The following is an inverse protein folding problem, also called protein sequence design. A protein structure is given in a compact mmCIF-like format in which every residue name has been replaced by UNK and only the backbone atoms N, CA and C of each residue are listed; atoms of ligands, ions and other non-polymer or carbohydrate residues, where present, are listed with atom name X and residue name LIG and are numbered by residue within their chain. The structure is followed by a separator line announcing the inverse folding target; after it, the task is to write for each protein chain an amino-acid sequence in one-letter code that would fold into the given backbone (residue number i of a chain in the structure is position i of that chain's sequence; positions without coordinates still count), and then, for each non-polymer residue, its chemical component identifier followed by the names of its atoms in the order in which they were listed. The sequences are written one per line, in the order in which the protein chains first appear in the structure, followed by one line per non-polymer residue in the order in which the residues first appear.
data_IF_543341060879
#
_entry.id   IF_543341060879
#
_cell.length_a   1.000
_cell.length_b   1.000
_cell.length_c   1.000
_cell.angle_alpha   90.00
_cell.angle_beta   90.00
_cell.angle_gamma   90.00
#
_symmetry.space_group_name_H-M   'P 1'
#
loop_
_entity.id
_entity.type
_entity.pdbx_description
1 polymer ?
#
# COMPACT_ATOMS: atom_id res chain seq x y z
N UNK A 1 -16.66 -8.49 -13.18
CA UNK A 1 -16.46 -6.84 -12.66
C UNK A 1 -15.29 -6.46 -13.52
N UNK A 2 -16.22 -5.05 -14.43
CA UNK A 2 -14.66 -4.43 -14.79
C UNK A 2 -13.85 -4.00 -13.84
N UNK A 3 -12.10 -3.67 -13.69
CA UNK A 3 -11.56 -2.74 -13.33
C UNK A 3 -11.91 -1.30 -13.27
N UNK A 4 -12.44 -0.72 -12.40
CA UNK A 4 -12.54 0.35 -12.27
C UNK A 4 -11.51 1.39 -11.81
N UNK A 5 -11.49 1.92 -12.85
CA UNK A 5 -9.93 2.80 -13.05
C UNK A 5 -9.56 3.52 -11.88
N UNK A 6 -8.30 3.78 -12.06
CA UNK A 6 -7.57 4.98 -11.05
C UNK A 6 -8.62 5.68 -9.67
N UNK A 7 -8.03 5.99 -8.80
CA UNK A 7 -8.94 6.72 -7.97
C UNK A 7 -7.90 7.18 -6.51
N UNK A 8 -8.03 8.19 -6.22
CA UNK A 8 -7.55 8.75 -4.99
C UNK A 8 -8.09 8.35 -3.59
N UNK A 9 -7.41 7.59 -2.54
CA UNK A 9 -7.91 6.93 -1.38
C UNK A 9 -7.25 7.37 -0.11
N UNK A 10 -7.68 7.90 0.76
CA UNK A 10 -6.85 8.10 2.19
C UNK A 10 -7.46 7.51 3.15
N UNK A 11 -6.71 7.28 3.97
CA UNK A 11 -7.07 6.50 5.60
C UNK A 11 -5.34 7.64 6.60
N UNK A 12 -5.61 9.00 5.88
CA UNK A 12 -4.75 9.57 6.71
C UNK A 12 -3.93 10.71 5.54
N UNK A 13 -2.57 10.06 5.02
CA UNK A 13 -2.25 10.76 3.80
C UNK A 13 -3.06 10.16 2.12
N UNK A 14 -2.98 11.27 1.20
CA UNK A 14 -3.77 10.75 -0.05
C UNK A 14 -2.97 9.72 -0.60
N UNK A 15 -3.22 8.84 -1.29
CA UNK A 15 -2.23 7.89 -2.64
C UNK A 15 -3.42 7.57 -3.95
N UNK A 16 -2.67 7.57 -5.01
CA UNK A 16 -3.24 6.61 -6.18
C UNK A 16 -3.42 5.26 -6.03
N UNK A 17 -4.54 4.84 -6.04
CA UNK A 17 -4.84 3.64 -6.35
C UNK A 17 -5.12 3.03 -7.98
N UNK A 18 -4.71 2.18 -8.44
CA UNK A 18 -4.60 1.95 -10.00
C UNK A 18 -4.52 0.59 -10.07
N UNK A 19 -5.88 0.02 -10.17
CA UNK A 19 -5.70 -0.98 -11.07
C UNK A 19 -5.11 -1.85 -12.49
N UNK A 20 -4.96 -2.75 -12.42
CA UNK A 20 -4.13 -3.55 -13.70
C UNK A 20 -5.04 -4.95 -13.50
N UNK A 21 -4.71 -5.27 -14.64
CA UNK A 21 -5.33 -6.27 -15.56
C UNK A 21 -4.67 -7.70 -14.87
N UNK A 22 -3.20 -7.55 -14.99
CA UNK A 22 -3.05 -8.88 -15.34
C UNK A 22 -1.50 -8.94 -14.02
N UNK A 23 -1.04 -9.90 -13.60
CA UNK A 23 0.05 -10.20 -12.83
C UNK A 23 1.21 -10.01 -13.60
N UNK A 24 1.11 -10.31 -14.90
CA UNK A 24 2.14 -10.13 -15.56
C UNK A 24 2.28 -8.93 -15.79
N UNK A 25 1.45 -8.04 -16.20
CA UNK A 25 1.71 -6.65 -16.53
C UNK A 25 2.20 -5.80 -15.35
N UNK A 26 1.67 -6.11 -14.16
CA UNK A 26 2.38 -5.33 -12.57
C UNK A 26 3.32 -5.87 -12.27
N UNK A 27 3.94 -6.99 -12.56
CA UNK A 27 5.44 -7.38 -12.38
C UNK A 27 6.28 -6.74 -13.37
N UNK A 28 5.66 -6.33 -14.70
CA UNK A 28 6.54 -5.71 -15.94
C UNK A 28 6.60 -4.03 -15.46
N UNK A 29 6.21 -3.68 -14.63
CA UNK A 29 5.75 -2.45 -14.35
C UNK A 29 7.39 -2.17 -14.31
N UNK A 30 7.77 -0.35 -14.69
CA UNK A 30 9.16 -0.04 -14.49
C UNK A 30 8.90 1.42 -14.81
N UNK A 31 8.19 2.08 -13.68
CA UNK A 31 7.62 3.52 -13.75
C UNK A 31 8.90 4.51 -14.26
N UNK A 32 8.45 5.56 -14.64
CA UNK A 32 9.81 6.66 -14.37
C UNK A 32 9.54 7.70 -13.19
N UNK A 33 10.42 7.34 -12.21
CA UNK A 33 9.99 7.74 -10.88
C UNK A 33 10.42 9.35 -10.70
N UNK A 34 11.50 9.77 -11.31
CA UNK A 34 11.29 11.63 -11.36
C UNK A 34 9.76 12.18 -11.93
N UNK A 35 9.41 11.64 -12.79
CA UNK A 35 8.11 12.25 -13.79
C UNK A 35 6.75 11.83 -12.42
N UNK A 36 6.93 10.03 -11.94
CA UNK A 36 5.76 9.74 -11.31
C UNK A 36 6.12 10.51 -9.76
N UNK A 37 7.30 11.11 -9.42
CA UNK A 37 7.22 12.43 -8.00
C UNK A 37 6.28 13.53 -8.42
N UNK A 38 6.85 14.14 -9.57
CA UNK A 38 6.48 15.45 -10.12
C UNK A 38 4.55 15.25 -10.21
N UNK A 39 4.22 14.26 -10.53
CA UNK A 39 2.60 14.33 -10.59
C UNK A 39 2.20 13.85 -9.26
N UNK A 40 3.16 13.59 -8.12
CA UNK A 40 2.50 13.13 -7.10
C UNK A 40 2.45 13.82 -6.17
N UNK A 41 3.72 15.02 -6.69
CA UNK A 41 3.91 16.44 -5.50
C UNK A 41 2.99 17.26 -6.21
N UNK A 42 2.61 17.78 -7.34
CA UNK A 42 1.46 18.48 -7.66
C UNK A 42 -0.32 17.77 -7.29
N UNK A 43 -0.17 16.93 -7.23
CA UNK A 43 -1.61 16.10 -6.98
C UNK A 43 -1.42 16.15 -4.63
N UNK A 44 -0.43 16.29 -5.04
CA UNK A 44 -0.52 15.83 -3.07
C UNK A 44 -0.41 14.86 -2.28
N UNK A 45 0.05 13.97 -3.26
CA UNK A 45 -0.02 12.32 -3.22
C UNK A 45 1.24 11.72 -2.66
N UNK A 46 0.48 10.86 -1.54
CA UNK A 46 1.96 9.98 -0.88
C UNK A 46 2.39 9.68 -2.10
N UNK A 47 2.11 8.30 -3.01
CA UNK A 47 2.74 8.21 -4.20
C UNK A 47 1.66 7.18 -4.67
N UNK A 48 2.08 5.82 -5.97
CA UNK A 48 1.37 5.12 -6.52
C UNK A 48 0.71 3.82 -6.13
N UNK A 49 0.21 3.01 -6.09
CA UNK A 49 -0.14 1.96 -5.55
C UNK A 49 -0.77 1.04 -6.43
N UNK A 50 -0.14 0.29 -7.02
CA UNK A 50 -0.49 -0.55 -8.56
C UNK A 50 -0.90 -2.13 -7.71
N UNK A 51 -1.94 -2.35 -8.31
CA UNK A 51 -2.63 -3.71 -7.77
C UNK A 51 -3.15 -4.07 -8.84
N UNK A 52 -3.48 -5.77 -8.64
CA UNK A 52 -4.47 -6.52 -9.51
C UNK A 52 -5.55 -6.83 -8.90
N UNK A 53 -6.34 -6.79 -9.88
CA UNK A 53 -7.77 -6.91 -9.28
C UNK A 53 -7.52 -8.34 -8.55
N UNK A 54 -8.40 -8.07 -7.54
CA UNK A 54 -8.71 -9.68 -6.38
C UNK A 54 -9.49 -10.69 -7.02
N UNK A 55 -8.92 -11.82 -6.54
CA UNK A 55 -9.47 -13.14 -7.05
C UNK A 55 -10.99 -13.06 -6.12
N UNK A 56 -11.98 -14.12 -6.86
CA UNK A 56 -13.10 -14.05 -5.94
C UNK A 56 -13.04 -14.58 -4.16
N UNK A 57 -11.85 -15.01 -3.77
CA UNK A 57 -11.19 -15.23 -2.51
C UNK A 57 -10.51 -13.90 -1.94
N UNK A 58 -10.54 -12.80 -2.46
CA UNK A 58 -9.98 -11.29 -1.99
C UNK A 58 -8.40 -11.45 -2.30
N UNK A 59 -7.88 -12.38 -2.88
CA UNK A 59 -6.36 -12.44 -2.99
C UNK A 59 -6.10 -11.06 -3.69
N UNK A 60 -4.87 -10.91 -3.79
CA UNK A 60 -4.34 -9.54 -5.00
C UNK A 60 -3.08 -9.85 -4.57
N UNK A 61 -2.24 -9.03 -5.91
CA UNK A 61 -0.83 -8.51 -5.87
C UNK A 61 -0.71 -7.17 -6.24
N UNK A 62 0.21 -6.41 -5.16
CA UNK A 62 0.39 -4.78 -5.62
C UNK A 62 1.95 -4.36 -5.19
N UNK A 63 1.76 -3.34 -6.10
CA UNK A 63 3.20 -2.47 -5.73
C UNK A 63 2.95 -1.42 -4.95
N UNK A 64 4.57 -0.76 -4.48
CA UNK A 64 4.01 0.58 -3.77
C UNK A 64 5.02 1.28 -4.55
N UNK A 65 4.93 2.08 -5.05
CA UNK A 65 6.13 3.33 -5.74
C UNK A 65 5.61 4.71 -5.01
N UNK A 66 6.46 5.76 -3.88
CA UNK A 66 6.55 6.54 -3.09
C UNK A 66 7.57 7.48 -3.18
N UNK A 67 7.88 7.77 -4.39
CA UNK A 67 9.47 8.75 -4.66
C UNK A 67 9.24 10.05 -4.12
N UNK A 68 8.41 10.52 -4.11
CA UNK A 68 8.26 11.83 -3.44
C UNK A 68 8.75 12.20 -1.71
N UNK A 69 8.85 10.93 -0.78
CA UNK A 69 9.01 10.43 -0.23
C UNK A 69 10.36 9.71 0.21
N UNK A 70 10.92 9.95 -1.40
CA UNK A 70 12.06 8.96 -0.84
C UNK A 70 12.35 7.51 -1.27
N UNK A 71 11.58 7.00 -1.42
CA UNK A 71 10.97 4.94 -1.65
C UNK A 71 10.73 5.07 -3.04
N UNK A 72 11.60 4.57 -3.25
CA UNK A 72 11.03 4.31 -5.30
C UNK A 72 9.95 3.31 -5.23
N UNK A 73 9.89 1.93 -4.42
CA UNK A 73 9.15 1.00 -4.11
C UNK A 73 9.41 0.26 -3.00
N UNK A 74 8.28 0.62 -2.15
CA UNK A 74 8.11 -0.33 -0.85
C UNK A 74 8.02 -1.41 -0.84
N UNK A 75 8.58 -2.35 -0.24
CA UNK A 75 8.24 -4.27 -0.10
C UNK A 75 6.60 -4.33 0.56
N UNK A 76 6.30 -3.50 1.76
CA UNK A 76 5.14 -3.54 1.85
C UNK A 76 4.44 -2.34 2.60
N UNK A 77 3.14 -1.84 2.04
CA UNK A 77 2.78 -0.74 2.36
C UNK A 77 1.20 -1.15 2.94
N UNK A 78 1.30 -1.35 4.16
CA UNK A 78 -0.15 -1.26 5.06
C UNK A 78 -1.25 -0.68 4.73
N UNK A 79 -0.87 0.95 4.85
CA UNK A 79 -1.76 1.85 4.62
C UNK A 79 -2.59 1.82 3.45
N UNK A 80 -1.70 1.84 2.71
CA UNK A 80 -2.56 1.45 0.85
C UNK A 80 -3.16 0.07 0.97
N UNK A 81 -2.68 -0.63 1.61
CA UNK A 81 -3.33 -1.73 1.45
C UNK A 81 -4.82 -1.75 2.40
N UNK A 82 -4.88 -0.78 3.10
CA UNK A 82 -6.14 -0.38 4.07
C UNK A 82 -6.95 0.30 3.43
N UNK A 83 -6.25 1.26 2.67
CA UNK A 83 -6.96 1.74 1.70
C UNK A 83 -7.69 1.24 0.42
N UNK A 84 -7.17 0.20 -0.26
CA UNK A 84 -7.44 -0.57 -0.96
C UNK A 84 -8.53 -1.62 -0.38
N UNK A 85 -8.48 -1.94 0.87
CA UNK A 85 -9.58 -2.91 1.92
C UNK A 85 -10.68 -1.88 2.19
N UNK A 86 -10.71 -0.88 2.15
CA UNK A 86 -11.90 -0.07 2.69
C UNK A 86 -13.12 0.92 1.74
N UNK A 87 -11.93 0.57 0.09
CA UNK A 87 -12.38 0.75 -1.02
C UNK A 87 -13.57 -0.63 -1.53
N UNK A 88 -12.61 -1.40 -1.43
CA UNK A 88 -13.34 -3.08 -1.91
C UNK A 88 -14.18 -3.03 -1.28
N UNK A 89 -14.60 -2.66 0.35
CA UNK A 89 -15.35 -3.03 1.41
C UNK A 89 -16.81 -2.36 0.70
N UNK A 90 -17.06 -1.04 0.10
CA UNK A 90 -18.05 -0.40 -1.01
C UNK A 90 -18.59 -1.00 -1.93
N UNK A 91 -17.35 -2.29 -2.47
CA UNK A 91 -18.20 -2.73 -3.29
C UNK A 91 -18.88 -4.82 -2.84
N UNK A 92 -18.55 -4.90 -1.38
CA UNK A 92 -18.87 -6.39 -1.21
C UNK A 92 -17.75 -7.14 -1.03
N UNK A 93 -16.53 -6.96 -1.16
CA UNK A 93 -15.27 -7.33 -0.24
C UNK A 93 -14.68 -6.95 1.12
N UNK A 94 -15.18 -7.26 2.30
CA UNK A 94 -14.60 -6.96 3.52
C UNK A 94 -13.24 -7.56 3.15
N UNK A 95 -12.65 -8.48 2.67
CA UNK A 95 -11.43 -9.47 3.32
C UNK A 95 -10.51 -9.25 2.26
N UNK A 96 -9.25 -9.24 2.30
CA UNK A 96 -8.55 -9.20 1.26
C UNK A 96 -7.01 -9.80 1.66
N UNK A 97 -6.32 -10.46 1.19
CA UNK A 97 -5.05 -10.54 1.47
C UNK A 97 -3.98 -9.90 0.37
N UNK A 98 -2.91 -8.92 0.37
CA UNK A 98 -1.96 -8.69 -0.79
C UNK A 98 -1.02 -9.23 -0.84
N UNK A 99 -0.46 -9.86 -1.45
CA UNK A 99 1.11 -9.91 -1.75
C UNK A 99 2.39 -9.05 -2.08
N UNK A 100 3.33 -8.45 -1.78
CA UNK A 100 3.86 -7.49 -2.05
C UNK A 100 5.17 -7.92 -2.14
N UNK A 101 6.28 -6.93 -2.49
CA UNK A 101 7.35 -7.29 -2.41
C UNK A 101 8.44 -8.25 -3.26
N UNK A 102 7.42 -9.02 -4.42
CA UNK A 102 8.31 -9.63 -5.41
C UNK A 102 9.31 -9.38 -5.98
N UNK A 103 8.54 -8.25 -6.85
CA UNK A 103 9.73 -7.52 -7.17
C UNK A 103 10.83 -6.64 -7.10
N UNK A 104 11.16 -6.83 -5.67
CA UNK A 104 12.15 -6.74 -5.01
C UNK A 104 12.91 -7.64 -4.33
N UNK A 105 12.32 -8.97 -4.74
CA UNK A 105 13.53 -9.99 -3.81
C UNK A 105 12.48 -10.56 -2.42
N UNK A 106 12.02 -9.72 -1.76
CA UNK A 106 11.51 -10.25 -0.44
C UNK A 106 10.19 -9.89 -0.11
N UNK A 107 9.73 -11.04 -0.70
CA UNK A 107 7.49 -11.29 -0.40
C UNK A 107 7.27 -10.75 1.09
N UNK A 108 6.25 -10.37 1.19
CA UNK A 108 5.53 -9.71 1.68
C UNK A 108 4.17 -10.37 1.74
N UNK A 109 3.04 -10.53 2.65
CA UNK A 109 1.55 -10.57 2.38
C UNK A 109 1.01 -9.83 3.94
N UNK A 110 -0.21 -9.25 3.26
CA UNK A 110 -0.29 -8.22 3.89
C UNK A 110 -2.46 -8.47 3.94
N UNK A 111 -2.79 -9.08 5.38
CA UNK A 111 -3.77 -9.28 5.38
C UNK A 111 -5.02 -7.58 5.41
N UNK A 112 -6.11 -7.42 5.46
CA UNK A 112 -7.11 -6.19 5.72
C UNK A 112 -8.57 -6.81 5.75
N UNK A 113 -8.77 -6.33 6.91
CA UNK A 113 -10.82 -6.41 6.60
C UNK A 113 -10.99 -5.12 6.88
N UNK A 114 -11.96 -4.93 5.99
CA UNK A 114 -13.05 -3.05 6.05
C UNK A 114 -13.89 -3.62 6.56
N UNK A 115 -14.40 -2.31 7.18
CA UNK A 115 -16.40 -2.42 7.56
C UNK A 115 -16.88 -0.76 7.94
N UNK A 116 -17.86 -0.84 6.40
CA UNK A 116 -18.39 0.76 6.69
C UNK A 116 -19.31 1.30 7.65
N UNK A 117 -18.90 2.32 8.73
CA UNK A 117 -19.44 2.91 9.62
C UNK A 117 -20.44 3.80 9.27
N UNK A 118 -20.78 4.87 10.35
CA UNK A 118 -21.42 5.71 10.01
C UNK A 118 -20.07 7.09 10.36
N UNK A 119 -19.36 6.95 10.86
CA UNK A 119 -18.14 7.30 11.45
C UNK A 119 -17.09 7.40 10.21
N UNK A 120 -17.30 6.77 9.08
CA UNK A 120 -16.44 6.03 8.14
C UNK A 120 -15.98 4.92 8.03
N UNK A 121 -14.98 4.56 6.90
CA UNK A 121 -14.58 3.05 7.57
C UNK A 121 -13.57 2.99 8.77
N UNK A 122 -13.93 1.62 8.93
CA UNK A 122 -12.51 0.95 9.97
C UNK A 122 -12.08 -0.34 8.93
N UNK A 123 -10.72 -0.05 9.53
CA UNK A 123 -10.05 -1.32 8.47
C UNK A 123 -8.73 -1.59 9.60
N UNK A 124 -8.87 -3.09 10.01
CA UNK A 124 -7.91 -3.88 10.64
C UNK A 124 -6.97 -4.23 9.50
N UNK A 125 -5.46 -4.03 9.94
CA UNK A 125 -4.64 -4.44 8.90
C UNK A 125 -3.72 -5.37 9.75
N UNK A 126 -3.19 -6.93 9.28
CA UNK A 126 -2.65 -7.58 9.59
C UNK A 126 -1.71 -8.10 8.52
N UNK A 127 -0.72 -8.68 9.69
CA UNK A 127 0.70 -9.44 8.57
C UNK A 127 1.59 -10.50 9.78
N UNK A 128 2.37 -10.95 9.03
CA UNK A 128 3.59 -11.70 9.90
C UNK A 128 4.90 -10.96 10.16
N UNK A 129 5.45 -10.99 11.06
CA UNK A 129 6.85 -10.41 11.18
C UNK A 129 7.63 -11.18 11.88
N UNK A 130 8.79 -11.20 11.54
CA UNK A 130 9.85 -12.11 12.26
C UNK A 130 11.01 -10.89 12.81
N UNK A 131 11.47 -10.79 14.35
CA UNK A 131 12.51 -10.44 14.79
C UNK A 131 14.02 -10.74 14.20
N UNK A 132 14.34 -9.74 13.46
CA UNK A 132 16.07 -9.76 12.99
C UNK A 132 17.07 -9.72 14.32
N UNK A 133 16.99 -8.32 14.94
CA UNK A 133 17.40 -8.19 15.93
C UNK A 133 17.31 -7.17 17.24
N UNK A 134 17.33 -6.92 18.56
CA UNK A 134 16.91 -6.48 19.13
C UNK A 134 18.33 -5.49 19.42
N UNK A 135 17.68 -3.99 19.57
CA UNK A 135 18.71 -2.79 19.45
C UNK A 135 18.29 -1.69 20.73
N UNK A 136 19.25 -1.73 22.21
CA UNK A 136 19.44 -0.86 22.79
C UNK A 136 19.54 0.48 22.89
N UNK A 137 18.87 1.13 23.15
CA UNK A 137 18.77 2.88 22.65
C UNK A 137 19.16 3.52 23.75
N UNK A 138 20.50 3.81 23.79
CA UNK A 138 21.45 4.82 25.23
C UNK A 138 20.45 6.56 24.85
N UNK A 139 19.98 6.84 25.98
CA UNK A 139 19.75 8.47 26.16
C UNK A 139 20.94 8.83 26.29
N UNK A 140 21.75 9.63 25.80
CA UNK A 140 22.57 10.60 26.16
C UNK A 140 22.25 11.65 26.37
N UNK A 141 22.13 11.85 27.81
CA UNK A 141 21.60 12.81 28.57
C UNK A 141 23.13 14.59 28.84
N UNK A 142 23.08 14.97 27.85
CA UNK A 142 24.11 15.89 28.22
C UNK A 142 23.53 16.52 29.38
N UNK A 143 24.09 16.42 30.30
CA UNK A 143 24.02 17.35 31.47
C UNK A 143 24.17 18.89 30.75
N UNK A 144 23.70 19.81 30.70
CA UNK A 144 24.38 21.08 30.11
C UNK A 144 24.51 21.64 31.12
N UNK A 145 25.70 21.61 31.78
CA UNK A 145 27.03 22.49 32.58
C UNK A 145 26.41 24.29 32.67
#
# INVERSE_FOLDING_TARGET
MPARGACIASLGRPRMLVPVSTRSVLAALAPNLDRLRDACDRLGLLGCYVYCTPTAYGRAMARMFAPSIGVPEDIANANSTACLAARLAREGMTDITVDMGDALGIPATITASAWQREAGPLVHVGGTATIERIVRLQSVWQKAG
#
